data_IF_474409945037
#
_entry.id   IF_474409945037
#
_cell.length_a   1.000
_cell.length_b   1.000
_cell.length_c   1.000
_cell.angle_alpha   90.00
_cell.angle_beta   90.00
_cell.angle_gamma   90.00
#
_symmetry.space_group_name_H-M   'P 1'
#
loop_
_entity.id
_entity.type
_entity.pdbx_description
1 polymer ?
#
# COMPACT_ATOMS: atom_id res chain seq x y z
N UNK A 1 -46.43 13.94 8.38
CA UNK A 1 -46.32 13.83 9.64
C UNK A 1 -45.42 12.37 9.77
N UNK A 2 -44.10 12.25 9.88
CA UNK A 2 -43.61 10.93 10.63
C UNK A 2 -42.04 10.14 9.70
N UNK A 3 -41.25 10.30 10.12
CA UNK A 3 -39.68 9.39 10.20
C UNK A 3 -39.19 9.37 8.78
N UNK A 4 -37.88 9.83 8.67
CA UNK A 4 -36.89 8.86 7.69
C UNK A 4 -36.37 7.94 7.99
N UNK A 5 -36.31 6.98 7.46
CA UNK A 5 -35.67 5.81 7.00
C UNK A 5 -33.75 6.14 7.39
N UNK A 6 -33.25 6.19 8.58
CA UNK A 6 -31.95 5.93 8.29
C UNK A 6 -31.11 4.55 8.16
N UNK A 7 -30.07 4.70 7.86
CA UNK A 7 -28.57 3.62 7.74
C UNK A 7 -29.34 2.78 6.58
N UNK A 8 -28.89 2.44 5.79
CA UNK A 8 -27.31 1.29 5.33
C UNK A 8 -26.05 1.85 4.18
N UNK A 9 -25.33 2.91 4.98
CA UNK A 9 -24.00 3.21 4.35
C UNK A 9 -22.81 2.86 5.27
N UNK A 10 -23.07 1.39 6.04
CA UNK A 10 -21.37 0.97 6.32
C UNK A 10 -20.77 1.42 5.59
N UNK A 11 -20.01 1.92 6.29
CA UNK A 11 -18.11 2.64 5.77
C UNK A 11 -17.65 1.38 5.79
N UNK A 12 -16.74 0.71 5.26
CA UNK A 12 -16.05 -0.15 5.53
C UNK A 12 -15.26 -0.22 6.80
N UNK A 13 -15.12 -0.89 7.81
CA UNK A 13 -15.17 -1.18 9.43
C UNK A 13 -13.16 -1.57 8.83
N UNK A 14 -12.26 0.07 8.95
CA UNK A 14 -11.28 -0.03 9.16
C UNK A 14 -10.95 -1.01 10.55
N UNK A 15 -9.92 -2.17 10.39
CA UNK A 15 -9.99 -2.92 11.95
C UNK A 15 -8.91 -1.91 12.73
N UNK A 16 -9.03 -1.34 14.12
CA UNK A 16 -8.73 -0.29 14.38
C UNK A 16 -7.08 -1.13 15.37
N UNK A 17 -6.19 -1.59 13.99
CA UNK A 17 -5.31 -1.80 14.86
C UNK A 17 -3.66 -1.20 14.79
N UNK A 18 -4.38 0.28 15.56
CA UNK A 18 -2.86 0.98 15.35
C UNK A 18 -2.05 1.30 16.51
N UNK A 19 -2.30 0.16 17.29
CA UNK A 19 -1.68 -0.13 18.53
C UNK A 19 0.01 -1.18 18.54
N UNK A 20 -0.05 -1.75 17.54
CA UNK A 20 1.03 -3.05 17.11
C UNK A 20 1.68 -2.16 16.20
N UNK A 21 1.78 -1.33 15.02
CA UNK A 21 2.70 -0.11 13.94
C UNK A 21 3.34 0.44 15.31
N UNK A 22 3.37 0.83 16.48
CA UNK A 22 3.80 1.95 17.51
C UNK A 22 4.88 0.97 18.26
N UNK A 23 4.76 -0.29 18.15
CA UNK A 23 6.05 -0.98 18.80
C UNK A 23 6.94 -1.43 18.15
N UNK A 24 6.79 -1.13 16.46
CA UNK A 24 8.25 -1.39 15.42
C UNK A 24 8.39 0.21 15.32
N UNK A 25 8.34 1.27 15.79
CA UNK A 25 9.03 2.29 15.72
C UNK A 25 10.27 2.30 16.81
N UNK A 26 9.97 1.83 17.77
CA UNK A 26 10.88 1.48 18.56
C UNK A 26 12.39 0.88 18.97
N UNK A 27 11.92 0.13 18.19
CA UNK A 27 13.69 -1.19 17.53
C UNK A 27 14.61 -0.92 17.83
N UNK A 28 15.22 0.66 17.40
CA UNK A 28 16.15 0.98 17.54
C UNK A 28 16.82 1.12 18.94
N UNK A 29 15.74 1.79 19.72
CA UNK A 29 15.46 2.21 21.30
C UNK A 29 15.23 0.81 22.07
N UNK A 30 15.18 -0.27 21.72
CA UNK A 30 15.22 -1.43 22.60
C UNK A 30 16.68 -2.10 22.17
N UNK A 31 17.12 -2.18 21.02
CA UNK A 31 18.31 -2.53 20.62
C UNK A 31 19.70 -1.77 21.50
N UNK A 32 19.16 -0.58 21.84
CA UNK A 32 19.48 0.46 22.33
C UNK A 32 19.95 0.43 23.88
N UNK A 33 18.66 0.39 24.45
CA UNK A 33 18.48 -0.19 26.14
C UNK A 33 19.33 -1.85 26.28
N UNK A 34 19.28 -2.30 25.02
CA UNK A 34 19.59 -3.58 26.04
C UNK A 34 21.14 -3.44 25.44
N UNK A 35 21.60 -2.89 25.00
CA UNK A 35 23.02 -2.62 24.59
C UNK A 35 23.49 -2.06 25.78
N UNK A 36 22.86 -0.99 26.56
CA UNK A 36 23.31 -0.14 27.76
C UNK A 36 23.33 -0.78 29.15
N UNK A 37 22.56 -1.92 28.74
CA UNK A 37 22.10 -2.51 30.33
C UNK A 37 23.61 -4.17 29.95
N UNK A 38 23.72 -4.50 28.59
CA UNK A 38 24.47 -5.47 28.09
C UNK A 38 26.12 -4.82 28.69
N UNK A 39 26.63 -3.99 27.83
CA UNK A 39 27.88 -3.09 28.43
C UNK A 39 28.69 -3.48 29.54
N UNK A 40 27.60 -2.60 30.70
CA UNK A 40 28.28 -2.78 32.18
C UNK A 40 28.12 -3.72 32.74
N UNK A 41 26.96 -5.07 32.16
CA UNK A 41 27.04 -6.10 33.02
C UNK A 41 28.08 -7.29 32.41
N UNK A 42 28.50 -7.00 31.20
CA UNK A 42 29.82 -7.81 30.62
C UNK A 42 31.23 -7.25 31.19
N UNK A 43 31.20 -6.09 31.08
CA UNK A 43 32.55 -5.13 32.22
C UNK A 43 32.34 -5.75 33.83
N UNK A 44 31.56 -5.84 34.10
CA UNK A 44 31.46 -6.52 35.80
C UNK A 44 31.72 -7.83 35.42
N UNK A 45 31.32 -8.53 34.37
CA UNK A 45 31.62 -10.12 34.67
C UNK A 45 33.33 -10.11 34.31
N UNK A 46 33.88 -9.40 33.42
CA UNK A 46 35.16 -9.22 32.52
C UNK A 46 36.26 -9.11 33.59
N UNK A 47 35.79 -8.48 34.75
CA UNK A 47 36.40 -7.21 35.69
C UNK A 47 37.22 -6.57 34.48
N UNK A 48 37.20 -5.94 33.73
CA UNK A 48 38.09 -5.50 32.44
C UNK A 48 37.33 -4.34 32.00
N UNK A 49 37.54 -2.86 32.39
CA UNK A 49 36.83 -1.84 31.63
C UNK A 49 36.77 -2.21 29.88
N UNK A 50 35.69 -2.04 29.29
CA UNK A 50 35.50 -1.98 27.87
C UNK A 50 36.00 -1.48 27.37
N UNK A 51 36.14 0.21 27.43
CA UNK A 51 37.33 1.04 27.03
C UNK A 51 38.57 0.77 27.37
N UNK A 52 39.00 -0.07 28.55
CA UNK A 52 40.21 -0.11 28.25
C UNK A 52 40.68 -1.46 27.13
N UNK A 53 40.25 -2.29 26.92
CA UNK A 53 40.33 -3.32 25.98
C UNK A 53 39.95 -2.80 24.46
N UNK A 54 38.78 -1.92 24.32
CA UNK A 54 39.47 -0.95 23.43
C UNK A 54 40.45 -0.26 22.89
N UNK A 55 40.78 0.37 23.83
CA UNK A 55 41.95 1.47 23.58
C UNK A 55 43.62 0.30 23.48
N UNK A 56 43.31 -0.70 24.17
CA UNK A 56 44.60 -2.19 24.21
C UNK A 56 44.57 -1.98 22.69
N UNK A 57 43.51 -2.62 21.93
CA UNK A 57 43.17 -3.00 21.17
C UNK A 57 43.60 -2.25 19.86
N UNK A 58 43.01 -0.70 20.37
CA UNK A 58 43.81 0.34 19.24
C UNK A 58 45.36 0.76 19.68
N UNK A 59 46.19 0.47 20.67
CA UNK A 59 47.15 0.42 20.36
C UNK A 59 48.08 -0.70 20.19
N UNK A 60 47.29 -1.97 19.93
CA UNK A 60 47.71 -3.08 19.38
C UNK A 60 47.67 -2.50 17.60
N UNK A 61 46.50 -2.23 17.20
CA UNK A 61 47.02 -2.16 16.11
C UNK A 61 47.56 -0.70 15.16
N UNK A 62 47.89 0.06 15.92
CA UNK A 62 49.15 1.14 16.08
C UNK A 62 50.28 0.94 15.61
N UNK A 63 50.57 -0.32 16.38
CA UNK A 63 51.66 -1.34 16.44
C UNK A 63 51.94 -1.80 15.23
N UNK A 64 51.19 -1.81 14.21
CA UNK A 64 50.67 -2.77 12.93
C UNK A 64 50.58 -1.87 11.79
N UNK A 65 50.80 -0.82 12.12
CA UNK A 65 50.29 0.41 11.06
C UNK A 65 48.93 0.32 10.41
N UNK A 66 48.13 -0.42 11.00
CA UNK A 66 46.85 -0.71 10.49
C UNK A 66 45.78 0.40 10.57
N UNK A 67 45.98 1.32 11.18
CA UNK A 67 44.99 2.18 11.33
C UNK A 67 44.78 3.24 10.22
N UNK A 68 45.63 3.05 8.90
CA UNK A 68 45.22 3.52 7.28
C UNK A 68 43.88 3.14 7.12
N UNK A 69 43.80 1.52 7.23
CA UNK A 69 42.97 0.13 6.73
C UNK A 69 41.41 0.40 7.66
N UNK A 70 41.89 1.06 9.21
CA UNK A 70 40.26 0.96 9.92
C UNK A 70 39.96 2.33 9.16
N UNK A 71 40.38 3.43 8.97
CA UNK A 71 39.81 4.80 8.58
C UNK A 71 38.88 4.43 7.54
N UNK A 72 39.66 3.70 6.40
CA UNK A 72 39.29 3.05 5.19
C UNK A 72 37.84 2.19 5.33
N UNK A 73 38.31 1.72 6.14
CA UNK A 73 36.81 0.20 6.76
C UNK A 73 35.79 1.21 7.13
N UNK A 74 35.91 2.18 8.25
CA UNK A 74 35.32 2.72 8.90
C UNK A 74 34.37 3.89 7.85
N UNK A 75 35.10 4.74 7.15
CA UNK A 75 34.15 5.10 5.99
C UNK A 75 33.27 4.46 4.94
N UNK A 76 34.29 3.79 4.75
CA UNK A 76 32.87 2.58 3.66
C UNK A 76 31.74 1.83 4.56
N UNK A 77 31.88 1.34 6.07
CA UNK A 77 31.22 1.45 6.67
C UNK A 77 29.67 2.08 7.05
N UNK A 78 30.26 3.37 7.24
CA UNK A 78 29.69 4.68 7.29
C UNK A 78 28.57 5.01 6.01
N UNK A 79 29.40 4.88 4.55
CA UNK A 79 28.88 5.10 3.63
C UNK A 79 27.70 3.74 3.09
N UNK A 80 27.86 2.84 3.50
CA UNK A 80 27.28 1.48 3.64
C UNK A 80 26.09 1.67 4.19
N UNK A 81 25.76 2.09 5.65
CA UNK A 81 24.78 2.65 6.59
C UNK A 81 24.00 3.22 5.82
N UNK A 82 24.54 4.27 5.76
CA UNK A 82 23.92 5.20 4.61
C UNK A 82 23.01 5.21 3.55
N UNK A 83 23.90 3.98 2.75
CA UNK A 83 23.01 3.61 1.64
C UNK A 83 21.78 2.42 2.11
N UNK A 84 22.02 1.97 3.11
CA UNK A 84 21.04 1.40 3.37
C UNK A 84 19.67 1.54 3.67
N UNK A 85 20.03 2.81 4.46
CA UNK A 85 19.29 3.76 5.28
C UNK A 85 18.22 4.52 3.69
N UNK A 86 18.87 4.79 2.94
CA UNK A 86 18.57 5.11 1.88
C UNK A 86 18.02 4.77 0.81
N UNK A 87 17.84 3.23 1.02
CA UNK A 87 17.36 2.43 0.43
C UNK A 87 16.21 2.22 0.76
N UNK A 88 16.15 1.87 2.06
CA UNK A 88 14.39 0.94 2.54
C UNK A 88 13.70 2.64 3.02
N UNK A 89 14.09 3.86 3.12
CA UNK A 89 13.35 5.20 3.00
C UNK A 89 12.76 5.05 1.52
N UNK A 90 13.04 4.84 0.57
CA UNK A 90 12.95 4.80 -0.82
C UNK A 90 11.58 3.72 -0.92
N UNK A 91 12.01 2.57 -1.00
CA UNK A 91 11.45 1.10 -0.84
C UNK A 91 9.79 1.60 -0.25
N UNK A 92 9.71 2.00 0.87
CA UNK A 92 8.80 2.54 1.81
C UNK A 92 7.61 3.69 1.34
N UNK A 93 8.68 4.53 0.70
CA UNK A 93 7.72 5.47 0.07
C UNK A 93 7.19 4.96 -1.24
N UNK A 94 8.17 4.59 -2.12
CA UNK A 94 7.32 3.90 -3.28
C UNK A 94 6.63 3.12 -2.89
N UNK A 95 6.43 2.08 -2.15
CA UNK A 95 5.25 1.35 -1.81
C UNK A 95 4.17 2.37 -1.37
N UNK A 96 4.27 2.97 -0.34
CA UNK A 96 2.81 3.88 0.13
C UNK A 96 2.57 4.45 -1.31
N UNK A 97 2.99 5.34 -2.44
CA UNK A 97 2.99 5.96 -3.41
C UNK A 97 1.53 4.77 -3.96
N UNK A 98 2.41 3.54 -4.35
CA UNK A 98 1.71 2.42 -5.11
C UNK A 98 0.52 2.14 -4.56
N UNK A 99 0.31 2.11 -3.35
CA UNK A 99 -1.06 2.29 -2.50
C UNK A 99 -2.00 2.83 -2.72
N UNK A 100 -1.57 4.42 -2.49
CA UNK A 100 -2.10 5.22 -2.93
C UNK A 100 -3.51 5.23 -4.13
N UNK A 101 -2.13 5.01 -5.49
CA UNK A 101 -2.49 5.08 -6.54
C UNK A 101 -4.03 4.00 -6.56
N UNK A 102 -3.33 2.69 -5.93
CA UNK A 102 -4.73 1.51 -5.87
C UNK A 102 -6.05 2.35 -4.97
N UNK A 103 -5.65 2.41 -3.97
CA UNK A 103 -6.53 3.25 -2.67
C UNK A 103 -7.99 4.07 -3.58
N UNK A 104 -7.08 5.15 -4.48
CA UNK A 104 -7.96 6.23 -5.46
C UNK A 104 -8.44 5.15 -6.90
N UNK A 105 -7.93 4.34 -7.15
CA UNK A 105 -8.63 3.70 -8.12
C UNK A 105 -9.62 3.21 -8.00
N UNK A 106 -9.66 2.03 -7.09
CA UNK A 106 -10.22 1.40 -6.06
C UNK A 106 -12.25 2.43 -6.04
N UNK A 107 -11.68 3.34 -5.31
CA UNK A 107 -12.94 4.11 -4.99
C UNK A 107 -13.21 5.23 -6.29
N UNK A 108 -12.52 4.99 -7.22
CA UNK A 108 -13.16 5.57 -8.61
C UNK A 108 -14.29 4.77 -9.15
N UNK A 109 -13.48 3.45 -9.14
CA UNK A 109 -13.66 2.45 -10.19
C UNK A 109 -15.29 2.14 -8.81
N UNK A 110 -15.06 1.64 -8.05
CA UNK A 110 -16.90 1.83 -7.07
C UNK A 110 -17.47 2.88 -7.71
N UNK A 111 -16.89 4.20 -7.19
CA UNK A 111 -18.37 5.39 -7.65
C UNK A 111 -18.86 4.94 -8.94
N UNK A 112 -17.47 4.60 -10.44
CA UNK A 112 -18.29 4.26 -11.60
C UNK A 112 -19.02 3.33 -11.30
N UNK A 113 -19.19 2.36 -10.64
CA UNK A 113 -19.94 1.04 -10.64
C UNK A 113 -21.29 1.75 -10.10
N UNK A 114 -21.60 2.56 -9.18
CA UNK A 114 -22.61 3.18 -8.96
C UNK A 114 -23.17 4.22 -9.65
N UNK A 115 -22.44 5.07 -10.44
CA UNK A 115 -22.80 5.79 -11.48
C UNK A 115 -23.53 5.03 -12.76
N UNK A 116 -23.01 3.89 -12.76
CA UNK A 116 -23.66 2.81 -14.09
C UNK A 116 -24.70 2.44 -13.68
N UNK A 117 -24.97 1.92 -12.72
CA UNK A 117 -25.76 0.81 -12.16
C UNK A 117 -27.44 1.54 -11.76
N UNK A 118 -26.94 2.89 -11.18
CA UNK A 118 -28.15 3.97 -11.66
C UNK A 118 -28.46 4.42 -12.76
N UNK A 119 -27.46 4.66 -13.89
CA UNK A 119 -27.94 4.58 -15.25
C UNK A 119 -28.91 3.86 -15.90
N UNK A 120 -28.16 2.34 -15.70
CA UNK A 120 -29.24 1.28 -15.95
C UNK A 120 -30.52 0.69 -15.58
N UNK A 121 -31.07 1.19 -14.16
CA UNK A 121 -31.44 1.55 -13.58
C UNK A 121 -32.64 2.47 -14.06
N UNK A 122 -32.18 3.59 -14.56
CA UNK A 122 -32.89 4.89 -15.40
C UNK A 122 -33.69 4.46 -16.68
N UNK A 123 -32.44 3.34 -17.58
CA UNK A 123 -32.82 2.85 -18.76
C UNK A 123 -33.85 1.91 -18.66
N UNK A 124 -34.06 0.94 -17.78
CA UNK A 124 -34.88 0.43 -17.86
C UNK A 124 -36.73 0.83 -17.73
N UNK A 125 -36.31 1.75 -17.23
CA UNK A 125 -37.85 2.82 -17.42
C UNK A 125 -38.15 3.13 -18.76
N UNK A 126 -36.94 3.38 -19.61
CA UNK A 126 -37.32 3.76 -20.70
C UNK A 126 -37.65 2.01 -21.73
N UNK A 127 -36.90 0.98 -21.45
CA UNK A 127 -37.31 0.02 -22.06
C UNK A 127 -39.19 -0.44 -21.66
N UNK A 128 -39.75 -0.17 -20.36
CA UNK A 128 -40.73 -0.58 -19.92
C UNK A 128 -42.00 0.76 -20.86
N UNK A 129 -41.62 1.91 -20.63
CA UNK A 129 -42.12 2.32 -21.43
C UNK A 129 -42.19 2.31 -23.21
N UNK A 130 -41.35 1.73 -23.77
CA UNK A 130 -41.19 1.22 -25.28
C UNK A 130 -41.68 0.08 -25.47
N UNK A 131 -41.85 -1.20 -24.95
CA UNK A 131 -41.99 -2.12 -24.28
C UNK A 131 -43.95 -1.68 -24.39
N UNK A 132 -44.44 -0.91 -23.63
CA UNK A 132 -45.94 -0.54 -23.45
C UNK A 132 -46.11 0.45 -24.56
N UNK A 133 -45.11 0.60 -25.53
CA UNK A 133 -45.76 1.77 -26.69
C UNK A 133 -46.27 0.37 -27.81
N UNK A 134 -47.39 0.74 -28.30
CA UNK A 134 -48.37 0.26 -29.76
C UNK A 134 -46.91 0.25 -31.05
N UNK A 135 -46.93 -0.43 -31.45
CA UNK A 135 -46.15 -0.73 -32.78
C UNK A 135 -44.69 -0.13 -32.90
N UNK A 136 -43.86 -0.75 -31.36
CA UNK A 136 -42.74 0.08 -31.40
C UNK A 136 -41.69 -1.42 -32.15
N UNK A 137 -40.64 -1.02 -32.46
CA UNK A 137 -39.56 -1.79 -33.45
C UNK A 137 -39.20 -3.25 -32.15
N UNK A 138 -39.48 -4.15 -32.09
CA UNK A 138 -38.63 -5.50 -31.27
C UNK A 138 -37.36 -5.84 -31.27
N UNK A 139 -37.12 -5.31 -32.81
CA UNK A 139 -35.45 -4.94 -32.88
C UNK A 139 -34.58 -4.05 -32.36
N UNK A 140 -35.81 -2.76 -31.84
CA UNK A 140 -34.44 -2.09 -31.66
C UNK A 140 -34.35 -2.73 -29.69
N UNK A 141 -35.47 -2.73 -29.12
CA UNK A 141 -35.70 -3.76 -27.66
C UNK A 141 -34.52 -4.46 -27.57
N UNK A 142 -34.26 -5.81 -28.46
CA UNK A 142 -33.40 -6.69 -28.40
C UNK A 142 -32.31 -6.32 -28.67
N UNK A 143 -31.70 -4.76 -29.38
CA UNK A 143 -30.47 -3.89 -29.23
C UNK A 143 -30.03 -3.38 -28.47
N UNK A 144 -31.23 -2.83 -27.69
CA UNK A 144 -31.31 -2.03 -26.85
C UNK A 144 -30.73 -3.10 -25.45
N UNK A 145 -31.55 -4.12 -25.28
CA UNK A 145 -30.72 -4.67 -24.07
C UNK A 145 -29.89 -6.01 -24.49
N UNK A 146 -28.93 -6.15 -25.84
CA UNK A 146 -27.49 -6.05 -25.66
C UNK A 146 -26.63 -5.28 -25.61
N UNK A 147 -26.63 -3.94 -25.80
CA UNK A 147 -25.66 -3.08 -25.33
C UNK A 147 -25.92 -2.48 -23.98
N UNK A 148 -27.09 -3.08 -23.14
CA UNK A 148 -27.12 -2.72 -21.43
C UNK A 148 -26.38 -3.63 -20.81
N UNK A 149 -26.70 -5.11 -21.90
CA UNK A 149 -25.38 -6.28 -21.15
C UNK A 149 -24.11 -6.17 -21.31
N UNK A 150 -24.01 -5.59 -22.09
CA UNK A 150 -22.33 -5.53 -22.92
C UNK A 150 -21.85 -4.49 -21.92
N UNK A 151 -22.48 -3.13 -21.37
CA UNK A 151 -22.29 -2.01 -20.58
C UNK A 151 -21.79 -2.70 -19.44
N UNK A 152 -23.32 -3.46 -18.56
CA UNK A 152 -22.94 -4.05 -17.28
C UNK A 152 -21.34 -5.16 -17.33
N UNK A 153 -21.21 -5.91 -18.21
CA UNK A 153 -20.10 -6.85 -18.62
C UNK A 153 -18.94 -6.18 -18.48
N UNK A 154 -18.32 -5.47 -19.53
CA UNK A 154 -16.88 -4.15 -19.41
C UNK A 154 -16.93 -4.02 -18.05
N UNK A 155 -18.07 -2.97 -17.22
CA UNK A 155 -17.92 -2.66 -15.63
C UNK A 155 -17.47 -3.48 -15.07
N UNK A 156 -18.04 -4.87 -14.71
CA UNK A 156 -17.66 -6.14 -13.64
C UNK A 156 -16.46 -6.43 -14.28
N UNK A 157 -15.98 -6.23 -16.13
CA UNK A 157 -14.56 -6.42 -16.27
C UNK A 157 -13.33 -5.73 -15.82
N UNK A 158 -14.06 -4.58 -16.11
CA UNK A 158 -12.80 -3.15 -15.50
C UNK A 158 -12.73 -3.36 -13.94
N UNK A 159 -13.45 -3.76 -13.24
CA UNK A 159 -13.62 -3.80 -11.66
C UNK A 159 -13.13 -5.08 -10.75
N UNK A 160 -12.69 -6.45 -11.64
CA UNK A 160 -12.06 -7.51 -11.41
C UNK A 160 -10.43 -7.94 -11.96
N UNK A 161 -9.87 -6.50 -12.35
CA UNK A 161 -8.68 -6.43 -12.57
C UNK A 161 -7.58 -6.28 -11.18
N UNK A 162 -6.52 -7.31 -11.25
CA UNK A 162 -5.73 -7.70 -10.09
C UNK A 162 -5.01 -7.13 -10.28
N UNK A 163 -3.75 -6.40 -11.48
CA UNK A 163 -2.94 -5.53 -11.61
C UNK A 163 -3.64 -3.86 -12.04
N UNK A 164 -3.18 -3.21 -11.71
CA UNK A 164 -3.70 -1.86 -12.36
C UNK A 164 -2.46 -0.80 -12.87
N UNK A 165 -2.33 -1.51 -14.24
CA UNK A 165 -1.30 -0.70 -14.91
C UNK A 165 -2.09 -0.21 -16.34
N UNK A 166 -1.76 1.02 -16.68
CA UNK A 166 -2.16 1.40 -18.09
C UNK A 166 -2.64 0.56 -19.21
N UNK A 167 -1.80 -0.22 -19.07
CA UNK A 167 -2.14 -1.12 -20.31
C UNK A 167 -3.37 -2.55 -19.85
N UNK A 168 -3.25 -2.77 -18.63
CA UNK A 168 -4.37 -3.79 -18.11
C UNK A 168 -5.64 -2.96 -18.04
N UNK A 169 -5.62 -1.65 -17.66
CA UNK A 169 -6.90 -0.98 -18.01
C UNK A 169 -7.37 -0.77 -19.22
N UNK A 170 -6.41 -0.06 -20.47
CA UNK A 170 -6.92 -0.62 -22.00
C UNK A 170 -7.29 -1.48 -22.61
N UNK A 171 -6.12 -2.79 -21.98
CA UNK A 171 -7.13 -3.85 -22.69
C UNK A 171 -8.33 -4.64 -22.04
N UNK A 172 -8.71 -4.43 -20.91
CA UNK A 172 -10.04 -4.94 -20.04
C UNK A 172 -11.66 -4.17 -20.66
N UNK A 173 -10.84 -2.61 -21.29
CA UNK A 173 -12.51 -2.39 -21.97
C UNK A 173 -12.33 -2.04 -23.51
N UNK A 174 -11.22 -3.06 -24.18
CA UNK A 174 -11.50 -3.05 -25.76
C UNK A 174 -12.90 -3.39 -26.03
N UNK A 175 -13.59 -3.13 -26.79
CA UNK A 175 -15.29 -3.46 -27.37
C UNK A 175 -14.53 -5.00 -28.06
N UNK A 176 -15.32 -5.72 -28.14
CA UNK A 176 -15.34 -7.21 -28.96
C UNK A 176 -15.88 -7.09 -30.44
#
# INVERSE_FOLDING_TARGET
>A
MNKPANTIFQAPHKPMNRKITALRHYKLTWIGLALALLIPAIADWCETEPFEVVVRFLKSAERYELDEFFIGFFIFLCFLVVDLFRRQKQQKMEKEIEQEKITIYTAMLSSAHHILNNFLNQMQLVKITADNTPGFDPRVLDLYDTIMHDAEKQMQELSNLTEITEETIKDSVKPR
#
